data_IF_504806918199
#
_entry.id   IF_504806918199
#
_cell.length_a   1.000
_cell.length_b   1.000
_cell.length_c   1.000
_cell.angle_alpha   90.00
_cell.angle_beta   90.00
_cell.angle_gamma   90.00
#
_symmetry.space_group_name_H-M   'P 1'
#
loop_
_entity.id
_entity.type
_entity.pdbx_description
1 polymer ?
#
# COMPACT_ATOMS: atom_id res chain seq x y z
N UNK A 1 22.81 -54.08 58.49
CA UNK A 1 21.45 -55.39 58.72
C UNK A 1 20.35 -54.34 58.94
N UNK A 2 19.32 -55.41 58.39
CA UNK A 2 18.05 -54.36 58.06
C UNK A 2 17.17 -54.35 59.48
N UNK A 3 16.28 -53.38 59.66
CA UNK A 3 14.93 -53.38 60.60
C UNK A 3 14.04 -52.47 60.07
N UNK A 4 13.25 -52.48 59.05
CA UNK A 4 11.52 -52.73 58.90
C UNK A 4 10.66 -51.79 58.88
N UNK A 5 10.35 -51.55 57.76
CA UNK A 5 8.99 -50.99 57.64
C UNK A 5 7.67 -50.62 58.84
N UNK A 6 7.59 -50.02 59.08
CA UNK A 6 5.91 -49.75 59.88
C UNK A 6 5.52 -48.17 59.18
N UNK A 7 4.47 -48.66 57.87
CA UNK A 7 2.92 -48.31 57.49
C UNK A 7 2.15 -47.59 58.34
N UNK A 8 1.96 -46.50 59.01
CA UNK A 8 0.70 -45.89 59.19
C UNK A 8 0.27 -44.45 58.91
N UNK A 9 -0.29 -44.52 57.98
CA UNK A 9 -1.37 -43.40 58.19
C UNK A 9 -1.47 -42.17 58.41
N UNK A 10 -0.85 -41.14 58.37
CA UNK A 10 -1.51 -39.46 58.34
C UNK A 10 -2.00 -38.89 57.23
N UNK A 11 -2.97 -38.96 56.26
CA UNK A 11 -3.95 -38.49 55.62
C UNK A 11 -3.47 -36.62 55.84
N UNK A 12 -2.44 -36.06 55.21
CA UNK A 12 -2.78 -34.65 55.17
C UNK A 12 -3.03 -34.30 53.39
N UNK A 13 -3.94 -34.06 52.95
CA UNK A 13 -4.10 -32.98 51.84
C UNK A 13 -3.44 -31.92 51.77
N UNK A 14 -2.68 -31.99 50.81
CA UNK A 14 -2.01 -31.20 50.21
C UNK A 14 -2.44 -31.04 48.15
N UNK A 15 -3.45 -30.59 48.49
CA UNK A 15 -3.73 -30.13 47.19
C UNK A 15 -2.80 -28.93 46.15
N UNK A 16 -2.91 -29.33 44.93
CA UNK A 16 -2.74 -28.23 43.67
C UNK A 16 -1.57 -27.33 44.06
N UNK A 17 -0.23 -27.79 43.42
CA UNK A 17 0.48 -26.66 43.01
C UNK A 17 1.14 -26.99 41.74
N UNK A 18 0.14 -27.41 40.69
CA UNK A 18 0.63 -27.81 39.48
C UNK A 18 0.79 -25.70 38.63
N UNK A 19 1.75 -25.11 39.14
CA UNK A 19 2.36 -23.86 38.80
C UNK A 19 2.97 -24.61 37.19
N UNK A 20 2.00 -23.88 36.42
CA UNK A 20 2.44 -23.73 35.07
C UNK A 20 1.91 -22.57 34.85
N UNK A 21 3.01 -21.81 34.89
CA UNK A 21 3.62 -20.18 34.81
C UNK A 21 2.84 -20.33 32.72
N UNK A 22 1.45 -20.20 32.83
CA UNK A 22 1.25 -19.69 31.31
C UNK A 22 1.31 -18.38 31.34
N UNK A 23 2.21 -17.86 30.30
CA UNK A 23 2.93 -17.11 29.65
C UNK A 23 1.42 -16.14 29.12
N UNK A 24 0.75 -15.16 29.62
CA UNK A 24 -0.42 -14.60 28.89
C UNK A 24 0.02 -13.79 27.55
N UNK A 25 0.81 -14.38 26.40
CA UNK A 25 0.79 -13.96 25.65
C UNK A 25 -0.50 -13.48 24.48
N UNK A 26 -1.65 -12.84 25.37
CA UNK A 26 -2.54 -12.22 24.58
C UNK A 26 -2.95 -10.95 24.08
N UNK A 27 -1.62 -10.51 23.38
CA UNK A 27 -1.60 -9.10 22.63
C UNK A 27 -1.24 -9.21 21.60
N UNK A 28 -1.21 -10.35 20.90
CA UNK A 28 -0.99 -10.35 19.46
C UNK A 28 -1.90 -11.27 18.21
N UNK A 29 -2.70 -11.57 18.55
CA UNK A 29 -3.73 -12.35 17.55
C UNK A 29 -4.68 -11.73 16.89
N UNK A 30 -5.35 -10.48 17.30
CA UNK A 30 -6.08 -9.57 16.54
C UNK A 30 -5.87 -8.69 15.10
N UNK A 31 -4.22 -8.67 15.70
CA UNK A 31 -3.39 -7.83 14.47
C UNK A 31 -3.25 -8.53 13.16
N UNK A 32 -3.22 -9.61 13.87
CA UNK A 32 -2.54 -10.74 12.97
C UNK A 32 -3.72 -11.42 12.07
N UNK A 33 -5.51 -11.24 12.85
CA UNK A 33 -6.66 -11.96 12.10
C UNK A 33 -7.08 -11.29 11.35
N UNK A 34 -7.05 -9.76 11.43
CA UNK A 34 -7.74 -8.73 10.21
C UNK A 34 -7.22 -8.08 8.96
N UNK A 35 -5.86 -8.62 8.74
CA UNK A 35 -5.30 -8.90 7.68
C UNK A 35 -5.57 -9.55 6.74
N UNK A 36 -5.84 -11.30 7.40
CA UNK A 36 -6.20 -11.96 5.96
C UNK A 36 -7.47 -11.84 5.27
N UNK A 37 -8.49 -11.02 5.62
CA UNK A 37 -9.73 -10.89 5.09
C UNK A 37 -10.25 -9.38 4.56
N UNK A 38 -9.34 -8.31 4.59
CA UNK A 38 -9.64 -6.95 4.22
C UNK A 38 -10.04 -7.09 2.53
N UNK A 39 -10.83 -7.04 2.34
CA UNK A 39 -11.59 -6.94 1.09
C UNK A 39 -11.81 -5.24 0.63
N UNK A 40 -11.18 -4.90 -0.45
CA UNK A 40 -11.30 -3.68 -0.84
C UNK A 40 -12.72 -3.39 -0.89
N UNK A 41 -13.51 -2.39 -0.44
CA UNK A 41 -14.48 -2.53 -0.35
C UNK A 41 -15.48 -2.18 -1.86
N UNK A 42 -14.60 -1.01 -2.84
CA UNK A 42 -14.76 -0.46 -3.99
C UNK A 42 -13.99 -0.65 -4.82
N UNK A 43 -14.60 -0.99 -6.23
CA UNK A 43 -13.70 -1.00 -7.50
C UNK A 43 -12.25 0.27 -7.42
N UNK A 44 -11.33 0.17 -8.37
CA UNK A 44 -10.76 1.03 -8.22
C UNK A 44 -10.89 2.35 -8.97
N UNK A 45 -11.98 2.58 -9.86
CA UNK A 45 -12.62 3.42 -10.46
C UNK A 45 -13.36 4.18 -9.71
N UNK A 46 -14.25 3.53 -9.18
CA UNK A 46 -14.98 3.97 -7.73
C UNK A 46 -14.12 5.53 -6.40
N UNK A 47 -12.75 4.39 -6.28
CA UNK A 47 -12.02 4.96 -5.42
C UNK A 47 -10.99 6.40 -6.32
N UNK A 48 -10.70 6.36 -7.21
CA UNK A 48 -10.65 7.10 -8.40
C UNK A 48 -11.07 8.46 -8.33
N UNK A 49 -12.70 8.07 -8.40
CA UNK A 49 -13.67 9.12 -8.51
C UNK A 49 -13.55 9.74 -7.24
N UNK A 50 -13.49 9.32 -5.98
CA UNK A 50 -13.03 10.11 -5.12
C UNK A 50 -12.08 10.32 -4.14
N UNK A 51 -11.22 10.18 -4.86
CA UNK A 51 -9.61 10.86 -4.45
C UNK A 51 -9.76 11.76 -5.43
N UNK A 52 -8.70 13.67 -5.03
CA UNK A 52 -8.65 14.56 -5.56
C UNK A 52 -7.44 14.30 -6.45
N UNK A 53 -6.74 13.90 -5.58
CA UNK A 53 -5.02 13.24 -6.11
C UNK A 53 -4.68 11.95 -6.29
N UNK A 54 -4.14 11.70 -6.88
CA UNK A 54 -3.51 10.16 -7.70
C UNK A 54 -2.03 10.46 -8.06
N UNK A 55 -1.07 9.73 -7.40
CA UNK A 55 0.63 9.89 -7.79
C UNK A 55 1.37 8.79 -7.45
N UNK A 56 2.41 8.56 -8.18
CA UNK A 56 3.00 7.44 -7.57
C UNK A 56 4.51 8.16 -6.57
N UNK A 57 4.32 7.55 -5.77
CA UNK A 57 5.64 8.40 -4.63
C UNK A 57 6.75 7.52 -4.37
N UNK A 58 7.71 7.71 -3.79
CA UNK A 58 8.70 6.76 -2.50
C UNK A 58 8.98 7.79 -1.37
N UNK A 59 8.73 6.77 -0.34
CA UNK A 59 8.83 7.16 1.22
C UNK A 59 10.23 7.43 1.02
N UNK A 60 10.50 8.98 2.13
CA UNK A 60 11.66 9.14 2.71
C UNK A 60 11.60 9.18 3.95
N UNK A 61 10.74 9.43 5.03
CA UNK A 61 10.44 9.71 6.36
C UNK A 61 9.44 9.23 6.68
N UNK A 62 9.37 8.65 7.85
CA UNK A 62 8.22 7.90 8.24
C UNK A 62 7.98 9.09 10.23
N UNK A 63 6.80 9.70 10.88
CA UNK A 63 6.76 10.03 11.63
C UNK A 63 5.38 10.03 12.28
N UNK A 64 4.69 10.20 13.63
CA UNK A 64 3.87 9.54 14.19
C UNK A 64 2.93 11.08 13.93
N UNK A 65 1.77 10.99 13.49
CA UNK A 65 0.91 12.15 13.48
C UNK A 65 0.42 12.91 14.74
N UNK A 66 0.52 13.61 15.19
CA UNK A 66 0.50 14.21 16.39
C UNK A 66 -0.83 14.76 17.12
N UNK A 67 -1.88 14.72 15.38
CA UNK A 67 -3.28 15.50 15.43
C UNK A 67 -3.86 14.02 16.12
N UNK A 68 -3.25 13.30 15.31
CA UNK A 68 -3.90 11.47 15.16
C UNK A 68 -3.71 10.50 16.15
N UNK A 69 -3.47 10.48 17.27
CA UNK A 69 -2.62 9.32 17.37
C UNK A 69 -2.85 7.56 17.14
N UNK A 70 -2.33 7.18 16.89
CA UNK A 70 -1.56 5.71 15.93
C UNK A 70 -1.61 5.92 14.18
N UNK A 71 -1.79 6.59 14.12
CA UNK A 71 -1.60 7.59 13.06
C UNK A 71 -0.50 7.58 12.45
N UNK A 72 0.14 7.69 11.39
CA UNK A 72 1.41 8.19 11.16
C UNK A 72 1.29 9.08 9.85
N UNK A 73 2.06 10.01 9.48
CA UNK A 73 2.40 10.66 8.41
C UNK A 73 3.84 10.48 7.69
N UNK A 74 4.05 10.40 6.48
CA UNK A 74 4.87 10.29 5.45
C UNK A 74 5.70 11.67 4.65
N UNK A 75 6.97 12.34 4.77
CA UNK A 75 7.83 12.44 3.89
C UNK A 75 8.00 11.93 2.34
N UNK A 76 7.06 11.91 1.10
CA UNK A 76 6.96 11.27 -0.20
C UNK A 76 8.07 11.92 -0.92
N UNK A 77 8.20 11.55 -1.82
CA UNK A 77 9.46 12.04 -3.29
C UNK A 77 8.16 11.68 -4.26
N UNK A 78 7.30 12.41 -4.76
CA UNK A 78 6.56 12.81 -5.77
C UNK A 78 7.76 12.32 -7.46
N UNK A 79 6.76 11.09 -8.10
CA UNK A 79 7.40 10.51 -8.94
C UNK A 79 6.67 11.03 -10.29
N UNK A 80 5.73 10.73 -10.28
CA UNK A 80 4.54 10.84 -11.30
C UNK A 80 3.28 10.88 -10.77
N UNK A 81 2.56 12.18 -10.89
CA UNK A 81 1.33 12.55 -10.99
C UNK A 81 0.06 12.05 -11.96
N UNK A 82 -0.58 11.57 -11.69
CA UNK A 82 -1.55 11.10 -12.55
C UNK A 82 -2.89 11.80 -12.37
N UNK A 83 -3.38 12.34 -11.25
CA UNK A 83 -4.73 13.24 -11.00
C UNK A 83 -4.28 14.03 -10.01
N UNK A 84 -4.68 15.38 -10.24
CA UNK A 84 -4.61 16.68 -9.23
C UNK A 84 -2.89 17.13 -9.31
N UNK A 85 -2.65 17.69 -10.29
CA UNK A 85 -1.50 18.43 -10.57
C UNK A 85 -1.06 19.51 -9.79
N UNK A 86 -2.39 20.17 -10.42
CA UNK A 86 -2.43 22.23 -9.68
C UNK A 86 -2.89 21.58 -8.52
N UNK A 87 -3.19 20.85 -7.63
CA UNK A 87 -3.31 20.70 -6.20
C UNK A 87 -1.98 20.12 -5.64
N UNK A 88 -1.21 19.07 -6.04
CA UNK A 88 0.33 18.87 -5.74
C UNK A 88 0.82 19.83 -5.73
N UNK A 89 1.25 20.97 -7.10
CA UNK A 89 1.87 22.06 -6.86
C UNK A 89 1.46 23.50 -5.90
N UNK A 90 -0.07 23.27 -5.06
CA UNK A 90 0.01 24.45 -4.63
C UNK A 90 -0.22 24.01 -3.25
N UNK A 91 -0.14 22.94 -2.91
CA UNK A 91 -0.02 22.28 -1.74
C UNK A 91 0.92 22.75 -0.60
N UNK A 92 0.38 23.05 0.86
CA UNK A 92 1.20 23.71 1.75
C UNK A 92 2.09 22.38 2.39
N UNK A 93 3.52 22.71 2.55
CA UNK A 93 4.30 21.76 2.16
C UNK A 93 4.83 20.61 1.10
N UNK A 94 4.19 21.37 0.45
CA UNK A 94 4.76 20.75 -0.93
C UNK A 94 6.09 21.80 -1.05
N UNK A 95 7.53 21.12 -1.17
CA UNK A 95 8.71 21.79 -1.56
C UNK A 95 9.53 21.34 -2.66
N UNK A 96 10.49 21.75 -3.54
CA UNK A 96 11.59 21.19 -3.96
C UNK A 96 12.88 20.73 -3.64
N UNK A 97 13.43 19.61 -3.33
CA UNK A 97 14.22 19.50 -2.79
C UNK A 97 15.77 20.36 -3.60
N UNK A 98 16.01 21.17 -2.97
CA UNK A 98 17.00 22.33 -4.12
C UNK A 98 18.27 21.04 -4.34
N UNK A 99 18.48 20.62 -4.30
CA UNK A 99 19.94 19.40 -4.76
C UNK A 99 19.55 18.60 -5.41
N UNK A 100 18.06 18.14 -5.86
CA UNK A 100 17.70 17.15 -7.01
C UNK A 100 16.16 17.60 -7.61
N UNK A 101 16.01 18.88 -7.81
CA UNK A 101 14.92 19.45 -8.09
C UNK A 101 13.46 18.18 -7.56
N UNK A 102 13.42 17.50 -7.03
CA UNK A 102 12.91 16.50 -6.40
C UNK A 102 11.22 16.95 -5.53
N UNK A 103 10.17 16.90 -5.83
CA UNK A 103 9.37 17.41 -5.30
C UNK A 103 8.77 16.44 -4.06
N UNK A 104 8.98 17.05 -2.75
CA UNK A 104 8.62 16.38 -1.65
C UNK A 104 7.21 16.94 -1.20
N UNK A 105 6.56 15.87 -0.70
CA UNK A 105 4.79 16.33 -0.16
C UNK A 105 4.42 15.39 1.00
N UNK A 106 4.21 16.09 2.43
CA UNK A 106 3.24 15.31 3.51
C UNK A 106 1.92 14.78 2.72
N UNK A 107 2.02 13.22 3.37
CA UNK A 107 0.43 12.98 3.49
C UNK A 107 0.46 12.04 4.72
N UNK A 108 -0.73 11.75 5.31
CA UNK A 108 -1.26 11.51 6.17
C UNK A 108 -2.44 10.41 6.36
N UNK A 109 -2.54 9.90 7.51
CA UNK A 109 -3.73 8.38 7.41
C UNK A 109 -2.28 7.36 7.10
N UNK A 110 -0.98 7.23 7.16
CA UNK A 110 -0.80 5.98 6.99
C UNK A 110 -0.70 5.02 8.45
N UNK A 111 -1.05 3.84 8.77
CA UNK A 111 -1.10 3.10 9.07
C UNK A 111 -2.63 3.11 9.89
N UNK A 112 -3.88 3.35 8.77
CA UNK A 112 -5.34 3.92 9.43
C UNK A 112 -6.06 2.50 9.40
N UNK A 113 -6.67 1.71 10.29
CA UNK A 113 -7.30 0.73 10.32
C UNK A 113 -8.73 0.45 9.55
N UNK A 114 -8.93 1.46 9.26
CA UNK A 114 -10.20 1.88 8.39
C UNK A 114 -9.55 1.36 6.74
N UNK A 115 -8.66 1.52 6.52
CA UNK A 115 -8.09 1.14 4.80
C UNK A 115 -7.57 -0.40 5.00
N UNK A 116 -7.61 -1.08 3.59
CA UNK A 116 -7.06 -2.20 4.07
C UNK A 116 -5.70 -1.96 3.78
N UNK A 117 -5.33 -1.82 3.41
CA UNK A 117 -3.36 -1.17 2.97
C UNK A 117 -3.13 0.13 3.35
N UNK A 118 -3.23 0.57 4.19
CA UNK A 118 -2.47 1.56 4.49
C UNK A 118 -0.89 1.78 5.08
N UNK A 119 -0.41 0.43 5.35
CA UNK A 119 1.04 0.32 5.75
C UNK A 119 2.34 0.68 4.96
N UNK A 120 3.31 1.32 5.38
CA UNK A 120 4.64 1.72 4.72
C UNK A 120 5.52 0.90 5.35
N UNK A 121 6.60 1.40 4.79
CA UNK A 121 8.49 1.81 5.00
C UNK A 121 8.41 2.58 4.64
N UNK A 122 9.95 3.13 5.71
CA UNK A 122 10.62 3.58 4.22
C UNK A 122 11.18 3.22 3.31
N UNK A 123 11.23 3.86 1.86
CA UNK A 123 11.69 3.43 0.87
C UNK A 123 11.02 2.70 0.00
N UNK A 124 9.57 2.46 0.95
CA UNK A 124 8.37 1.79 -0.10
C UNK A 124 8.33 3.09 -1.02
N UNK A 125 7.53 2.39 -2.53
CA UNK A 125 7.36 2.57 -3.42
C UNK A 125 6.03 2.39 -4.02
N UNK A 126 5.49 3.08 -3.95
CA UNK A 126 3.56 2.77 -3.97
C UNK A 126 3.08 3.77 -4.83
N UNK A 127 1.22 3.48 -4.90
CA UNK A 127 0.50 4.84 -5.91
C UNK A 127 -0.10 5.04 -4.65
N UNK A 128 -0.36 6.37 -4.63
CA UNK A 128 -1.41 6.80 -3.64
C UNK A 128 -2.44 7.01 -4.12
N UNK A 129 -3.51 7.14 -3.66
CA UNK A 129 -5.03 7.57 -4.00
C UNK A 129 -5.30 8.74 -2.34
N UNK A 130 -5.15 9.75 -2.53
CA UNK A 130 -5.40 10.72 -1.41
C UNK A 130 -6.74 11.83 -1.91
N UNK A 131 -7.51 12.31 -0.45
CA UNK A 131 -8.10 13.92 -0.93
C UNK A 131 -7.16 14.91 -0.01
N UNK A 132 -7.72 16.20 -0.49
CA UNK A 132 -7.60 17.49 1.14
C UNK A 132 -8.15 17.20 1.95
N UNK A 133 -7.71 16.73 2.76
CA UNK A 133 -8.06 17.01 4.29
C UNK A 133 -8.54 17.90 5.34
N UNK A 134 -9.13 18.02 6.24
CA UNK A 134 -9.79 19.21 6.64
C UNK A 134 -8.99 20.28 6.89
N UNK A 135 -7.21 20.60 7.12
CA UNK A 135 -6.25 21.90 7.40
C UNK A 135 -5.72 21.83 5.82
N UNK A 136 -6.26 21.60 4.68
CA UNK A 136 -5.30 21.25 3.29
C UNK A 136 -4.27 20.47 3.11
N UNK A 137 -3.88 19.14 4.18
CA UNK A 137 -3.05 18.74 4.39
C UNK A 137 -3.58 17.28 2.89
N UNK A 138 -2.52 16.89 2.22
CA UNK A 138 -2.83 15.13 1.19
C UNK A 138 -3.10 13.98 2.76
N UNK A 139 -4.29 13.40 2.69
CA UNK A 139 -5.03 12.62 3.19
C UNK A 139 -5.15 11.15 2.63
N UNK A 140 -4.49 10.13 2.90
CA UNK A 140 -4.80 8.91 2.24
C UNK A 140 -6.88 8.62 2.00
N UNK A 141 -7.27 8.55 1.05
CA UNK A 141 -8.38 8.19 0.88
C UNK A 141 -9.04 6.89 0.57
N UNK A 142 -8.17 6.06 -0.29
CA UNK A 142 -8.25 4.63 -0.31
C UNK A 142 -6.83 4.04 0.10
N UNK A 143 -6.74 2.47 0.09
CA UNK A 143 -5.52 1.69 -0.26
C UNK A 143 -4.58 2.14 -1.03
N UNK A 144 -3.24 2.00 -0.08
CA UNK A 144 -1.96 2.37 -1.32
C UNK A 144 -2.09 0.99 -2.21
N UNK A 145 -1.88 1.23 -3.66
CA UNK A 145 -1.53 0.45 -4.75
C UNK A 145 0.13 0.06 -4.98
N UNK A 146 0.24 -1.60 -5.26
CA UNK A 146 1.79 -1.51 -5.28
C UNK A 146 2.26 -0.70 -6.47
N UNK A 147 3.67 -0.51 -6.68
CA UNK A 147 4.20 -0.34 -8.24
C UNK A 147 4.17 -1.16 -8.64
N UNK A 148 3.10 -1.76 -9.62
CA UNK A 148 3.56 -2.28 -10.29
C UNK A 148 2.68 -1.59 -12.36
N UNK A 149 3.32 -2.11 -13.25
CA UNK A 149 2.47 -1.82 -14.80
C UNK A 149 1.27 -2.18 -14.68
N UNK A 150 0.76 -3.01 -13.95
CA UNK A 150 -0.42 -3.46 -14.34
C UNK A 150 -1.26 -1.95 -13.63
N UNK A 151 -0.80 -1.98 -12.13
CA UNK A 151 -1.85 -1.02 -11.37
C UNK A 151 -1.23 0.31 -11.82
N UNK A 152 -0.41 0.26 -12.91
CA UNK A 152 -0.22 2.00 -13.16
C UNK A 152 -1.03 2.06 -14.51
N UNK A 153 -0.88 1.07 -14.95
CA UNK A 153 -2.01 1.24 -16.59
C UNK A 153 -3.92 1.39 -15.90
N UNK A 154 -3.94 0.59 -14.87
CA UNK A 154 -5.53 0.67 -14.59
C UNK A 154 -5.36 1.69 -14.08
N UNK A 155 -4.89 2.55 -12.84
CA UNK A 155 -4.87 3.90 -12.32
C UNK A 155 -4.88 5.19 -13.55
N UNK A 156 -4.22 4.79 -14.36
CA UNK A 156 -3.76 5.95 -15.38
C UNK A 156 -5.00 5.66 -16.34
N UNK A 157 -5.50 4.37 -16.43
CA UNK A 157 -7.27 4.46 -17.38
C UNK A 157 -8.07 4.67 -16.96
N UNK A 158 -8.30 4.40 -15.26
CA UNK A 158 -9.02 5.17 -14.47
C UNK A 158 -9.51 6.49 -14.57
N UNK A 159 -8.24 6.79 -13.94
CA UNK A 159 -8.14 8.52 -14.44
C UNK A 159 -8.60 9.59 -15.91
N UNK A 160 -8.48 8.25 -17.12
CA UNK A 160 -8.87 8.95 -17.99
C UNK A 160 -10.49 8.43 -18.56
N UNK A 161 -11.32 7.70 -17.49
CA UNK A 161 -12.33 7.32 -17.79
C UNK A 161 -12.38 6.51 -18.96
N UNK A 162 -11.02 5.30 -19.03
CA UNK A 162 -10.88 4.25 -20.09
C UNK A 162 -10.85 3.26 -19.64
N UNK A 163 -10.99 2.08 -19.97
CA UNK A 163 -11.00 0.91 -19.43
C UNK A 163 -9.80 0.04 -19.52
N UNK A 164 -8.94 -0.44 -19.33
CA UNK A 164 -7.88 -1.07 -19.01
C UNK A 164 -7.71 -2.00 -20.35
N UNK A 165 -8.37 -2.69 -20.61
CA UNK A 165 -8.29 -3.20 -22.32
C UNK A 165 -8.82 -2.68 -23.60
N UNK A 166 -8.53 -1.58 -22.96
CA UNK A 166 -8.99 -0.13 -24.33
C UNK A 166 -7.14 0.09 -24.27
N UNK A 167 -6.67 0.65 -23.11
CA UNK A 167 -5.07 0.65 -23.28
C UNK A 167 -4.54 0.13 -23.62
N UNK A 168 -4.45 -1.19 -23.31
CA UNK A 168 -3.77 -2.68 -23.89
C UNK A 168 -4.14 -3.06 -25.28
N UNK A 169 -4.98 -2.78 -25.55
CA UNK A 169 -5.38 -3.04 -27.78
C UNK A 169 -4.43 -1.63 -27.89
N UNK A 170 -4.61 -0.53 -27.63
CA UNK A 170 -3.84 0.75 -28.29
C UNK A 170 -2.31 0.38 -28.09
N UNK A 171 -1.40 0.08 -27.23
CA UNK A 171 -0.28 -0.52 -27.24
C UNK A 171 0.01 -1.40 -28.23
N UNK A 172 -0.74 -3.02 -28.48
CA UNK A 172 -0.39 -3.94 -29.46
C UNK A 172 -0.20 -2.94 -30.97
N UNK A 173 -0.97 -2.15 -31.39
CA UNK A 173 -0.74 -1.44 -32.55
C UNK A 173 0.65 -0.45 -32.52
N UNK A 174 1.10 0.03 -31.82
CA UNK A 174 2.52 0.93 -31.67
C UNK A 174 3.45 -0.13 -31.44
N UNK A 175 3.47 -1.58 -31.39
CA UNK A 175 4.42 -2.51 -31.05
C UNK A 175 5.20 -2.51 -33.12
N UNK A 176 6.44 -1.85 -32.99
CA UNK A 176 6.81 -2.15 -34.67
C UNK A 176 6.94 -3.01 -35.45
N UNK A 177 5.85 -3.50 -36.48
CA UNK A 177 5.29 -5.17 -36.80
C UNK A 177 6.95 -4.93 -37.81
N UNK A 178 6.94 -6.88 -37.98
CA UNK A 178 7.92 -7.03 -39.08
C UNK A 178 7.63 -6.65 -39.80
N UNK A 179 8.89 -6.46 -41.15
CA UNK A 179 8.64 -6.26 -42.17
C UNK A 179 8.30 -7.04 -42.65
N UNK A 180 6.76 -7.45 -43.54
CA UNK A 180 6.70 -8.15 -44.68
C UNK A 180 7.04 -8.06 -46.15
N UNK A 181 8.60 -8.56 -46.27
CA UNK A 181 9.18 -8.89 -47.92
C UNK A 181 7.86 -9.29 -48.78
N UNK A 182 7.43 -8.19 -49.16
CA UNK A 182 6.90 -8.56 -50.63
C UNK A 182 7.78 -8.49 -51.58
N UNK A 183 8.18 -9.92 -52.00
CA UNK A 183 8.90 -10.03 -53.47
C UNK A 183 7.86 -9.71 -54.45
N UNK A 184 7.89 -8.57 -55.21
CA UNK A 184 7.31 -8.19 -56.30
C UNK A 184 8.53 -8.78 -57.67
N UNK A 185 7.55 -10.14 -57.74
CA UNK A 185 8.29 -10.73 -59.46
C UNK A 185 8.09 -9.76 -60.72
N UNK A 186 9.25 -9.33 -60.66
CA UNK A 186 9.54 -8.94 -62.34
C UNK A 186 9.64 -9.70 -63.62
N UNK A 187 8.76 -9.71 -64.13
CA UNK A 187 8.94 -10.70 -65.40
C UNK A 187 9.69 -9.57 -66.71
N UNK A 188 10.58 -10.03 -66.98
CA UNK A 188 11.40 -9.58 -68.46
C UNK A 188 10.84 -9.85 -69.31
N UNK A 189 10.36 -9.71 -70.22
CA UNK A 189 10.20 -9.83 -71.78
C UNK A 189 11.01 -8.85 -72.37
N UNK A 190 11.69 -10.23 -73.21
CA UNK A 190 12.93 -9.95 -74.52
C UNK A 190 12.89 -11.27 -75.34
#
# INVERSE_FOLDING_TARGET
>A
MPATLTLCSIVVLISSIVGVNAVDDSLDNSVLKSRAQCTESKPLEAREEQANVIFTGTIRGLYGDRDHPGLRKAEVEVKRVMKGHDIVDTLPGAWTNSVWKKKMVTVAGIDDSDICDSNVREYDTRIFLMNIGSNGELRLNSSLLRLTLNNIDHADAAVKGKTPRMLARSRQRTAPGKHQQSSHSLSAKI
#
